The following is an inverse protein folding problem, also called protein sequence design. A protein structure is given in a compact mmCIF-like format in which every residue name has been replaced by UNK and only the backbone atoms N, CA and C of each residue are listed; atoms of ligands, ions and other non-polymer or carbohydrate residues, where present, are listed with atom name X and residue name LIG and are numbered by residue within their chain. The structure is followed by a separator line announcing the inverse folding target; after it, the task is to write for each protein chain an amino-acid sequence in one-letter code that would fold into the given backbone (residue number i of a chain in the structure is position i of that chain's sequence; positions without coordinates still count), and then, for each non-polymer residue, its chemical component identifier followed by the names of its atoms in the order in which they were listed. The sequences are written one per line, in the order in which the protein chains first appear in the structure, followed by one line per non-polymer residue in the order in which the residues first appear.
data_IF_570310198053
#
_entry.id   IF_570310198053
#
_cell.length_a   1.000
_cell.length_b   1.000
_cell.length_c   1.000
_cell.angle_alpha   90.00
_cell.angle_beta   90.00
_cell.angle_gamma   90.00
#
_symmetry.space_group_name_H-M   'P 1'
#
loop_
_entity.id
_entity.type
_entity.pdbx_description
1 polymer ?
#
# COMPACT_ATOMS: atom_id res chain seq x y z
N UNK A 1 -26.32 -6.23 25.81
CA UNK A 1 -25.54 -5.73 24.48
C UNK A 1 -24.32 -5.08 24.82
N UNK A 2 -23.40 -5.93 24.44
CA UNK A 2 -21.69 -5.83 24.89
C UNK A 2 -21.11 -4.72 24.09
N UNK A 3 -20.73 -3.96 24.90
CA UNK A 3 -20.19 -2.49 23.98
C UNK A 3 -18.58 -2.91 23.91
N UNK A 4 -18.63 -3.26 22.80
CA UNK A 4 -17.02 -3.01 21.89
C UNK A 4 -16.07 -2.30 22.75
N UNK A 5 -14.76 -2.91 23.10
CA UNK A 5 -13.68 -2.58 23.98
C UNK A 5 -13.65 -0.81 23.02
N UNK A 6 -13.84 -0.99 21.88
CA UNK A 6 -13.20 0.69 21.48
C UNK A 6 -14.15 1.79 21.56
N UNK A 7 -15.47 1.12 21.50
CA UNK A 7 -16.51 1.85 22.21
C UNK A 7 -16.81 2.62 23.29
N UNK A 8 -15.91 1.76 24.26
CA UNK A 8 -16.00 1.95 26.07
C UNK A 8 -14.85 3.35 25.93
N UNK A 9 -13.62 3.21 25.33
CA UNK A 9 -12.38 3.79 24.99
C UNK A 9 -12.97 5.11 24.96
N UNK A 10 -13.77 5.25 23.58
CA UNK A 10 -14.30 6.71 22.99
C UNK A 10 -15.15 7.71 24.16
N UNK A 11 -16.18 6.60 24.83
CA UNK A 11 -16.96 7.36 25.59
C UNK A 11 -15.80 7.91 26.93
N UNK A 12 -14.85 7.09 27.51
CA UNK A 12 -14.02 7.36 28.40
C UNK A 12 -13.13 8.91 27.80
N UNK A 13 -13.01 9.02 26.65
CA UNK A 13 -12.48 9.91 26.14
C UNK A 13 -12.65 10.87 25.97
N UNK A 14 -14.25 11.22 25.70
CA UNK A 14 -14.97 12.28 25.61
C UNK A 14 -15.06 13.02 26.65
N UNK A 15 -15.62 11.77 28.10
CA UNK A 15 -15.78 12.15 29.20
C UNK A 15 -14.94 12.77 30.08
N UNK A 16 -13.42 12.68 29.29
CA UNK A 16 -12.06 12.99 29.87
C UNK A 16 -11.78 14.55 29.00
N UNK A 17 -11.68 14.56 28.15
CA UNK A 17 -11.50 15.77 26.94
C UNK A 17 -12.61 17.25 27.02
N UNK A 18 -13.96 16.78 27.52
CA UNK A 18 -14.83 17.81 27.49
C UNK A 18 -14.63 18.90 28.41
N UNK A 19 -14.28 18.41 29.68
CA UNK A 19 -14.09 19.24 30.98
C UNK A 19 -12.97 19.82 30.72
N UNK A 20 -11.44 19.30 29.72
CA UNK A 20 -10.78 19.38 29.77
C UNK A 20 -10.64 20.91 28.75
N UNK A 21 -11.10 20.62 27.59
CA UNK A 21 -11.32 21.69 26.54
C UNK A 21 -12.27 23.05 27.02
N UNK A 22 -13.09 22.87 28.21
CA UNK A 22 -13.58 23.83 28.67
C UNK A 22 -12.45 24.56 29.73
N UNK A 23 -11.65 23.77 30.51
CA UNK A 23 -10.80 24.51 31.23
C UNK A 23 -9.84 24.89 30.55
N UNK A 24 -9.20 24.66 29.52
CA UNK A 24 -8.18 24.93 28.36
C UNK A 24 -9.01 26.48 27.77
N UNK A 25 -10.10 26.37 27.48
CA UNK A 25 -10.37 27.93 26.81
C UNK A 25 -10.88 28.44 27.61
N UNK A 26 -11.39 28.36 29.20
CA UNK A 26 -11.24 29.73 30.09
C UNK A 26 -9.69 30.31 30.45
N UNK A 27 -8.98 29.41 30.64
CA UNK A 27 -7.37 29.65 31.15
C UNK A 27 -6.85 30.67 29.86
N UNK A 28 -7.23 29.98 28.49
CA UNK A 28 -6.81 30.83 27.55
C UNK A 28 -7.43 32.31 27.99
N UNK A 29 -8.45 32.42 27.68
CA UNK A 29 -8.64 33.40 27.87
C UNK A 29 -9.09 34.57 28.83
N UNK A 30 -8.92 33.91 30.31
CA UNK A 30 -7.84 34.87 30.94
C UNK A 30 -6.61 35.36 30.74
N UNK A 31 -5.67 34.69 30.20
CA UNK A 31 -4.37 35.11 30.40
C UNK A 31 -3.57 35.99 29.12
N UNK A 32 -4.53 35.76 27.69
CA UNK A 32 -4.53 36.39 26.61
C UNK A 32 -3.57 35.52 25.63
N UNK A 33 -4.68 34.89 24.47
CA UNK A 33 -4.04 34.34 23.22
C UNK A 33 -2.24 34.17 23.30
N UNK A 34 -1.78 35.08 22.99
CA UNK A 34 0.24 36.05 23.48
C UNK A 34 0.33 35.15 24.35
N UNK A 35 0.15 34.82 25.62
CA UNK A 35 1.32 34.79 26.56
C UNK A 35 0.76 33.20 27.12
N UNK A 36 -0.42 32.65 26.68
CA UNK A 36 -1.06 31.08 26.63
C UNK A 36 -0.44 29.88 25.87
N UNK A 37 0.89 30.15 25.63
CA UNK A 37 1.63 29.43 24.36
C UNK A 37 1.14 27.60 24.28
N UNK A 38 1.28 27.22 26.02
CA UNK A 38 0.91 26.00 26.51
C UNK A 38 -0.25 25.54 26.19
N UNK A 39 -1.46 26.38 26.84
CA UNK A 39 -2.95 26.03 26.59
C UNK A 39 -3.06 26.34 25.69
N UNK A 40 -3.00 26.97 24.55
CA UNK A 40 -3.22 26.92 23.10
C UNK A 40 -3.47 25.16 22.50
N UNK A 41 -2.58 24.72 22.73
CA UNK A 41 -1.85 23.19 22.41
C UNK A 41 -3.07 22.31 23.24
N UNK A 42 -3.02 22.43 24.11
CA UNK A 42 -4.17 22.00 24.53
C UNK A 42 -5.95 21.82 24.36
N UNK A 43 -6.16 23.10 23.65
CA UNK A 43 -7.48 23.31 23.19
C UNK A 43 -7.18 22.60 22.22
N UNK A 44 -6.21 22.80 21.15
CA UNK A 44 -6.03 22.23 19.84
C UNK A 44 -6.25 20.24 19.97
N UNK A 45 -5.14 20.01 20.88
CA UNK A 45 -5.09 18.41 21.30
C UNK A 45 -7.01 18.27 22.26
N UNK A 46 -7.44 18.63 22.68
CA UNK A 46 -9.13 18.20 23.38
C UNK A 46 -9.92 18.59 21.79
N UNK A 47 -9.53 19.13 21.05
CA UNK A 47 -10.46 19.21 19.76
C UNK A 47 -10.40 17.90 19.03
N UNK A 48 -8.81 17.39 18.81
CA UNK A 48 -8.83 16.64 17.60
C UNK A 48 -9.41 15.39 18.21
N UNK A 49 -9.10 15.03 20.11
CA UNK A 49 -9.40 13.96 20.59
C UNK A 49 -10.90 13.89 20.34
N UNK A 50 -11.91 15.11 20.94
CA UNK A 50 -13.66 14.85 20.66
C UNK A 50 -13.66 14.57 19.38
N UNK A 51 -13.21 14.83 18.57
CA UNK A 51 -13.55 14.53 17.30
C UNK A 51 -13.50 13.40 16.56
N UNK A 52 -12.04 12.68 17.45
CA UNK A 52 -12.04 11.07 17.03
C UNK A 52 -12.71 10.21 17.43
N UNK A 53 -13.09 10.49 18.56
CA UNK A 53 -14.02 10.03 19.54
C UNK A 53 -15.33 10.08 18.96
N UNK A 54 -16.23 11.10 18.68
CA UNK A 54 -17.14 11.28 17.67
C UNK A 54 -17.55 10.66 16.54
N UNK A 55 -16.18 10.72 15.85
CA UNK A 55 -16.16 9.79 14.24
C UNK A 55 -16.27 8.42 14.91
N UNK A 56 -16.05 7.70 16.02
CA UNK A 56 -15.67 6.59 16.25
C UNK A 56 -17.26 6.14 16.79
N UNK A 57 -17.99 6.90 17.69
CA UNK A 57 -19.44 6.86 17.94
C UNK A 57 -20.24 6.54 16.53
N UNK A 58 -19.87 7.29 15.46
CA UNK A 58 -20.61 7.49 14.74
C UNK A 58 -20.66 6.25 13.66
N UNK A 59 -19.23 5.81 13.32
CA UNK A 59 -19.05 4.68 12.66
C UNK A 59 -19.33 3.34 13.38
N UNK A 60 -20.12 3.16 14.54
CA UNK A 60 -21.02 2.56 14.85
C UNK A 60 -22.11 1.93 14.35
N UNK A 61 -22.88 2.95 13.89
CA UNK A 61 -24.44 3.07 13.39
C UNK A 61 -24.22 3.39 11.50
N UNK A 62 -22.62 3.84 11.10
CA UNK A 62 -22.69 3.66 9.78
C UNK A 62 -21.16 3.72 9.36
N UNK A 63 -21.30 2.24 9.20
CA UNK A 63 -19.99 2.10 8.25
C UNK A 63 -19.25 2.55 6.93
N UNK A 64 -19.09 3.94 6.88
CA UNK A 64 -18.68 4.00 5.76
C UNK A 64 -17.15 3.95 5.61
N UNK A 65 -16.42 3.62 4.85
CA UNK A 65 -15.27 3.70 4.62
C UNK A 65 -14.18 4.96 4.54
N UNK A 66 -14.56 6.03 4.17
CA UNK A 66 -14.15 6.96 4.63
C UNK A 66 -14.17 7.51 6.18
N UNK A 67 -15.26 7.07 6.95
CA UNK A 67 -15.53 8.09 7.83
C UNK A 67 -14.73 6.48 9.03
N UNK A 68 -14.47 5.44 8.55
CA UNK A 68 -13.17 4.52 9.45
C UNK A 68 -11.96 5.00 9.21
N UNK A 69 -11.42 5.38 7.64
CA UNK A 69 -10.03 6.12 7.66
C UNK A 69 -9.77 7.55 8.41
N UNK A 70 -11.17 8.14 8.42
CA UNK A 70 -11.31 9.56 9.26
C UNK A 70 -11.00 9.03 11.28
N UNK A 71 -11.47 8.14 11.41
CA UNK A 71 -11.33 7.37 12.73
C UNK A 71 -9.96 7.06 12.71
N UNK A 72 -9.33 6.57 11.84
CA UNK A 72 -7.64 6.15 12.19
C UNK A 72 -7.00 7.11 12.46
N UNK A 73 -7.17 7.73 11.23
CA UNK A 73 -6.19 9.44 11.31
C UNK A 73 -6.40 10.24 12.23
N UNK A 74 -7.65 10.54 12.75
CA UNK A 74 -7.86 11.63 14.01
C UNK A 74 -7.06 11.14 15.51
N UNK A 75 -7.51 9.56 15.15
CA UNK A 75 -6.64 8.88 16.59
C UNK A 75 -5.36 8.92 16.35
N UNK A 76 -4.50 8.68 15.28
CA UNK A 76 -3.36 8.84 15.37
C UNK A 76 -2.80 10.65 15.07
N UNK A 77 -3.05 11.45 14.65
CA UNK A 77 -2.58 12.35 14.69
C UNK A 77 -2.66 13.08 15.87
N UNK A 78 -3.82 12.93 16.50
CA UNK A 78 -3.78 13.24 18.20
C UNK A 78 -2.10 13.44 18.85
N UNK A 79 -1.40 12.44 18.17
CA UNK A 79 -0.18 12.41 19.24
C UNK A 79 0.80 14.05 18.74
N UNK A 80 0.57 14.14 17.65
CA UNK A 80 1.10 14.95 17.40
C UNK A 80 0.63 16.90 17.90
N UNK A 81 -0.68 17.04 18.64
CA UNK A 81 -0.90 17.95 19.64
C UNK A 81 0.01 17.21 20.84
N UNK A 82 -0.07 16.35 20.98
CA UNK A 82 0.36 15.94 22.60
C UNK A 82 1.89 16.45 22.91
N UNK A 83 3.05 15.85 21.74
CA UNK A 83 3.95 16.48 21.92
C UNK A 83 3.95 18.25 21.66
N UNK A 84 3.47 18.75 21.53
CA UNK A 84 3.08 20.40 21.17
C UNK A 84 2.66 20.75 22.46
N UNK A 85 2.03 20.15 23.13
CA UNK A 85 1.83 20.39 24.70
C UNK A 85 2.04 20.56 25.35
N UNK A 86 3.00 18.85 25.46
CA UNK A 86 3.91 19.09 26.84
C UNK A 86 5.35 19.81 26.21
N UNK A 87 5.36 20.00 25.07
CA UNK A 87 7.11 21.01 25.36
C UNK A 87 6.48 22.20 25.61
N UNK A 88 4.74 22.82 25.08
CA UNK A 88 4.21 24.09 25.15
C UNK A 88 4.49 24.07 26.85
N UNK A 89 3.93 23.36 28.25
CA UNK A 89 4.03 23.46 29.12
C UNK A 89 5.51 23.23 29.51
N UNK A 90 6.31 22.51 29.00
CA UNK A 90 8.16 22.34 29.64
C UNK A 90 8.54 23.75 29.02
N UNK A 91 8.39 24.95 27.93
CA UNK A 91 8.80 26.06 27.94
C UNK A 91 7.87 27.00 29.07
N UNK A 92 6.62 26.90 29.32
CA UNK A 92 6.50 27.98 30.65
C UNK A 92 7.34 27.43 31.80
N UNK A 93 7.70 26.39 31.79
CA UNK A 93 7.86 26.04 33.34
C UNK A 93 9.15 26.16 33.49
N UNK A 94 10.20 26.49 32.07
CA UNK A 94 11.32 26.64 32.01
C UNK A 94 11.44 28.31 31.98
N UNK A 95 10.34 29.02 31.82
CA UNK A 95 10.35 30.48 31.95
C UNK A 95 10.31 30.71 33.21
N UNK A 96 9.52 30.25 33.97
CA UNK A 96 9.42 30.43 35.51
C UNK A 96 10.31 30.23 36.09
N UNK A 97 10.78 29.33 35.99
CA UNK A 97 12.31 28.62 36.69
C UNK A 97 13.75 30.26 36.35
N UNK A 98 13.62 30.26 35.14
CA UNK A 98 14.89 31.24 34.42
C UNK A 98 14.10 32.55 35.11
N UNK A 99 12.78 33.05 35.41
CA UNK A 99 12.82 34.16 35.83
C UNK A 99 13.04 34.09 37.58
N UNK A 100 13.12 33.17 38.07
CA UNK A 100 13.66 32.97 39.69
C UNK A 100 15.17 32.87 40.06
N UNK A 101 16.07 32.91 38.64
CA UNK A 101 17.51 32.19 38.36
C UNK A 101 18.10 34.01 38.10
N UNK A 102 19.12 34.36 38.91
CA UNK A 102 19.93 35.39 38.80
C UNK A 102 20.92 35.30 37.43
N UNK A 103 21.29 34.15 37.18
CA UNK A 103 22.19 33.86 35.81
C UNK A 103 21.15 32.23 34.98
N UNK A 104 20.37 33.09 33.95
CA UNK A 104 19.42 31.67 33.31
C UNK A 104 20.11 30.84 32.66
N UNK A 105 20.28 29.59 33.08
CA UNK A 105 21.22 28.34 32.71
C UNK A 105 20.22 27.70 31.11
N UNK A 106 18.74 27.59 30.85
CA UNK A 106 17.95 26.93 30.54
C UNK A 106 17.52 28.05 28.81
N UNK A 107 18.28 27.77 28.05
CA UNK A 107 18.25 28.15 26.66
C UNK A 107 17.21 27.97 26.09
N UNK A 108 15.66 28.67 26.36
CA UNK A 108 14.47 28.44 25.65
C UNK A 108 14.89 28.60 24.31
N UNK A 109 15.88 28.84 24.07
CA UNK A 109 16.04 29.00 22.15
C UNK A 109 15.80 27.48 21.05
N UNK A 110 16.63 26.25 22.19
CA UNK A 110 16.41 25.32 21.94
C UNK A 110 15.10 24.45 22.42
N UNK A 111 13.65 24.69 23.14
CA UNK A 111 12.61 24.49 23.30
C UNK A 111 11.95 25.06 22.13
N UNK A 112 12.16 26.41 21.42
CA UNK A 112 11.78 26.94 20.73
C UNK A 112 11.72 26.56 18.84
N UNK A 113 13.00 26.36 18.57
CA UNK A 113 13.54 25.47 17.25
C UNK A 113 12.80 23.86 17.59
N UNK A 114 12.94 23.19 19.04
CA UNK A 114 12.01 22.05 18.83
C UNK A 114 10.68 21.82 18.41
N UNK A 115 9.67 22.83 18.74
CA UNK A 115 8.39 23.51 18.31
C UNK A 115 8.58 23.52 17.27
N UNK A 116 9.46 24.34 16.54
CA UNK A 116 9.37 24.77 15.14
C UNK A 116 9.70 23.25 14.38
N UNK A 117 10.43 22.85 14.62
CA UNK A 117 11.07 21.56 13.84
C UNK A 117 9.45 20.51 13.90
N UNK A 118 8.67 20.07 14.90
CA UNK A 118 7.70 19.10 15.10
C UNK A 118 6.92 19.77 14.27
N UNK A 119 6.49 21.18 14.26
CA UNK A 119 5.23 21.95 13.36
C UNK A 119 5.49 21.37 12.04
N UNK A 120 7.27 21.58 11.80
CA UNK A 120 7.07 20.86 10.39
C UNK A 120 6.94 19.43 10.03
N UNK A 121 7.64 19.06 10.92
CA UNK A 121 7.11 17.47 10.95
C UNK A 121 5.95 16.80 10.47
N UNK A 122 4.99 17.75 11.71
CA UNK A 122 3.49 17.60 11.37
C UNK A 122 2.90 18.00 10.41
N UNK A 123 3.81 19.38 9.64
CA UNK A 123 3.11 19.95 7.84
C UNK A 123 3.42 18.73 6.91
N UNK A 124 4.77 18.25 7.03
CA UNK A 124 5.13 17.17 5.96
C UNK A 124 4.51 15.80 6.39
N UNK A 125 3.72 15.49 7.89
CA UNK A 125 2.83 13.95 7.90
C UNK A 125 1.91 13.90 7.29
N UNK A 126 0.82 15.28 7.44
CA UNK A 126 -0.49 15.43 6.66
C UNK A 126 0.27 15.92 5.43
N UNK A 127 0.80 15.93 4.86
CA UNK A 127 1.21 16.05 3.50
C UNK A 127 1.20 14.50 3.11
N UNK A 128 2.62 14.00 3.58
CA UNK A 128 3.42 12.60 3.26
C UNK A 128 1.58 11.50 3.10
N UNK A 129 0.66 12.12 3.77
CA UNK A 129 -0.69 11.21 4.65
C UNK A 129 -1.41 11.32 3.07
N UNK A 130 -1.44 12.66 2.43
CA UNK A 130 -2.55 12.86 1.42
C UNK A 130 -1.97 12.29 0.53
N UNK A 131 -0.75 12.39 0.13
CA UNK A 131 0.17 11.83 -0.34
C UNK A 131 0.26 10.55 -0.91
N UNK A 132 0.15 9.51 0.16
CA UNK A 132 0.32 8.25 0.34
C UNK A 132 -1.25 7.83 -0.20
N UNK A 133 -2.27 8.69 0.42
CA UNK A 133 -3.85 8.19 -0.69
C UNK A 133 -3.94 8.37 -1.74
N UNK A 134 -3.12 9.60 -2.22
CA UNK A 134 -3.33 9.75 -3.76
C UNK A 134 -2.09 9.41 -4.93
N UNK A 135 -1.04 8.73 -4.09
CA UNK A 135 0.04 8.39 -4.57
C UNK A 135 0.45 6.35 -5.04
N UNK A 136 -0.64 5.82 -4.61
CA UNK A 136 -0.41 4.37 -4.82
C UNK A 136 -0.98 3.91 -6.05
N UNK A 137 -0.06 3.79 -7.18
CA UNK A 137 -0.18 3.14 -8.56
C UNK A 137 -0.96 1.82 -8.07
N UNK A 138 -2.22 2.03 -8.36
CA UNK A 138 -3.14 0.33 -8.39
C UNK A 138 -3.22 0.00 -9.53
N UNK A 139 -2.64 -0.95 -10.08
CA UNK A 139 -2.45 -1.85 -11.04
C UNK A 139 -3.70 -2.61 -11.10
N UNK A 140 -4.72 -2.79 -11.70
CA UNK A 140 -5.79 -3.89 -12.16
C UNK A 140 -5.58 -4.86 -13.31
N UNK A 141 -5.98 -6.04 -12.86
CA UNK A 141 -5.88 -7.00 -13.58
C UNK A 141 -7.11 -7.79 -13.84
N UNK A 142 -7.66 -7.83 -15.33
CA UNK A 142 -8.98 -8.50 -15.29
C UNK A 142 -8.04 -10.06 -16.38
N UNK A 143 -8.83 -11.42 -16.16
CA UNK A 143 -9.00 -12.15 -16.96
C UNK A 143 -10.10 -12.25 -17.56
N UNK A 144 -9.93 -12.50 -18.58
CA UNK A 144 -11.29 -13.12 -19.46
C UNK A 144 -10.66 -14.56 -20.24
N UNK A 145 -11.53 -14.64 -20.86
CA UNK A 145 -11.91 -15.79 -21.96
C UNK A 145 -11.85 -15.21 -23.53
N UNK A 146 -11.02 -15.80 -24.46
CA UNK A 146 -11.19 -15.39 -25.93
C UNK A 146 -10.95 -16.28 -26.56
N UNK A 147 -11.39 -16.65 -27.38
CA UNK A 147 -11.58 -17.89 -28.25
C UNK A 147 -10.11 -18.04 -28.83
N UNK A 148 -9.42 -18.78 -29.45
CA UNK A 148 -8.23 -19.02 -30.01
C UNK A 148 -8.13 -18.64 -31.27
N UNK A 149 -9.77 -18.53 -32.06
CA UNK A 149 -9.25 -17.91 -33.70
C UNK A 149 -9.72 -16.66 -33.95
N UNK A 150 -10.13 -15.79 -32.71
CA UNK A 150 -10.25 -14.27 -32.53
C UNK A 150 -8.88 -13.60 -32.21
N UNK A 151 -8.20 -12.73 -32.97
CA UNK A 151 -7.26 -12.10 -32.75
C UNK A 151 -7.79 -10.89 -31.30
N UNK A 152 -6.45 -11.02 -30.64
CA UNK A 152 -6.65 -10.29 -29.42
C UNK A 152 -6.16 -8.38 -29.58
N UNK A 153 -7.05 -7.88 -30.32
CA UNK A 153 -7.00 -6.76 -30.81
C UNK A 153 -7.00 -5.67 -30.44
N UNK A 154 -6.74 -4.37 -30.22
CA UNK A 154 -7.00 -3.21 -29.71
C UNK A 154 -8.32 -2.68 -29.54
N UNK A 155 -9.13 -2.80 -30.37
CA UNK A 155 -10.74 -2.69 -30.55
C UNK A 155 -11.48 -3.23 -29.61
N UNK A 156 -10.73 -4.31 -28.85
CA UNK A 156 -11.82 -4.72 -27.68
C UNK A 156 -11.39 -3.99 -26.16
N UNK A 157 -10.58 -3.09 -26.58
CA UNK A 157 -10.09 -2.04 -25.33
C UNK A 157 -10.54 -0.56 -25.54
N UNK A 158 -11.54 -0.55 -26.84
CA UNK A 158 -12.25 1.08 -27.34
C UNK A 158 -12.30 2.10 -25.84
N UNK A 159 -13.39 1.50 -25.11
CA UNK A 159 -13.86 1.86 -23.87
C UNK A 159 -12.89 2.37 -22.54
N UNK A 160 -11.62 2.24 -23.03
CA UNK A 160 -10.34 2.84 -22.33
C UNK A 160 -10.27 3.86 -23.11
N UNK A 161 -9.96 4.53 -24.06
CA UNK A 161 -9.34 5.40 -24.65
C UNK A 161 -10.11 6.85 -23.95
N UNK A 162 -11.60 6.91 -23.41
CA UNK A 162 -11.97 7.93 -22.84
C UNK A 162 -11.49 8.30 -21.78
N UNK A 163 -11.16 7.23 -20.65
CA UNK A 163 -9.95 7.66 -19.49
C UNK A 163 -8.58 7.75 -20.28
N UNK A 164 -8.12 7.45 -20.99
CA UNK A 164 -6.45 8.10 -21.01
C UNK A 164 -5.85 8.53 -19.91
N UNK A 165 -6.69 9.93 -19.80
CA UNK A 165 -5.50 10.49 -18.74
C UNK A 165 -5.38 10.47 -17.55
N UNK A 166 -6.02 9.17 -16.79
CA UNK A 166 -6.60 8.51 -15.90
C UNK A 166 -5.04 7.05 -15.70
N UNK A 167 -5.11 6.35 -16.32
CA UNK A 167 -4.11 5.23 -16.89
C UNK A 167 -2.51 5.93 -17.36
N UNK A 168 -1.77 5.20 -17.14
CA UNK A 168 -0.25 5.66 -17.76
C UNK A 168 0.10 3.99 -18.53
N UNK A 169 0.07 3.11 -18.31
CA UNK A 169 0.05 2.02 -19.33
C UNK A 169 -0.97 1.11 -19.29
N UNK A 170 -1.58 0.02 -20.62
CA UNK A 170 -2.02 -0.58 -20.36
C UNK A 170 -1.68 -2.28 -21.37
N UNK A 171 -1.15 -2.95 -20.60
CA UNK A 171 -0.88 -4.40 -21.38
C UNK A 171 -1.52 -5.87 -21.26
N UNK A 172 -1.73 -6.40 -22.74
CA UNK A 172 -2.95 -7.66 -22.85
C UNK A 172 -1.92 -8.12 -23.85
N UNK A 173 -2.04 -9.64 -23.13
CA UNK A 173 -1.78 -11.10 -23.14
C UNK A 173 -2.25 -12.23 -23.38
N UNK A 174 -2.35 -13.29 -24.60
CA UNK A 174 -3.00 -14.72 -23.90
C UNK A 174 -1.69 -15.59 -22.94
N UNK A 175 -2.62 -16.28 -22.10
CA UNK A 175 -2.05 -17.58 -21.42
C UNK A 175 -1.29 -18.32 -22.46
N UNK A 176 -0.05 -18.90 -22.59
CA UNK A 176 0.81 -19.76 -23.24
C UNK A 176 0.42 -21.15 -22.80
N UNK A 177 -0.16 -21.44 -21.50
CA UNK A 177 -0.41 -22.91 -21.29
C UNK A 177 -2.11 -23.30 -21.83
N UNK A 178 -2.82 -22.10 -21.92
CA UNK A 178 -3.98 -22.06 -22.01
C UNK A 178 -4.70 -20.62 -22.67
N UNK A 179 -4.07 -20.96 -24.13
CA UNK A 179 -4.33 -19.24 -24.57
C UNK A 179 -5.52 -18.94 -24.95
N UNK A 180 -7.05 -19.74 -24.23
CA UNK A 180 -7.58 -19.15 -24.25
C UNK A 180 -8.10 -17.92 -23.76
N UNK A 181 -7.15 -18.20 -22.08
CA UNK A 181 -7.14 -17.76 -21.36
C UNK A 181 -6.41 -16.23 -21.43
N UNK A 182 -7.22 -14.77 -21.79
CA UNK A 182 -6.36 -13.79 -21.35
C UNK A 182 -6.46 -12.94 -20.24
N UNK A 183 -5.35 -11.85 -20.49
CA UNK A 183 -4.50 -10.90 -19.09
C UNK A 183 -4.57 -9.70 -19.85
N UNK A 184 -5.39 -8.75 -19.02
CA UNK A 184 -5.24 -7.06 -19.22
C UNK A 184 -4.97 -6.79 -18.52
N UNK A 185 -3.90 -6.05 -18.04
CA UNK A 185 -3.11 -5.40 -17.08
C UNK A 185 -3.20 -3.56 -17.06
N UNK A 186 -3.80 -3.10 -16.27
CA UNK A 186 -3.89 -1.49 -16.70
C UNK A 186 -3.55 -0.95 -15.27
N UNK A 187 -2.12 0.17 -15.46
CA UNK A 187 -1.23 1.13 -14.48
C UNK A 187 -2.39 2.67 -14.42
N UNK A 188 -3.11 2.59 -13.49
CA UNK A 188 -4.16 3.91 -13.40
C UNK A 188 -2.94 4.80 -12.09
N UNK A 189 -3.24 5.85 -12.94
CA UNK A 189 -1.87 7.20 -12.48
C UNK A 189 -2.15 7.28 -10.72
N UNK A 190 -4.02 6.97 -10.20
CA UNK A 190 -4.36 6.70 -8.83
C UNK A 190 -4.99 5.68 -8.57
N UNK A 191 -5.60 5.72 -6.93
CA UNK A 191 -6.39 4.42 -7.20
C UNK A 191 -7.59 4.83 -7.11
N UNK A 192 -7.80 6.41 -7.11
CA UNK A 192 -9.10 7.09 -7.33
C UNK A 192 -9.89 6.81 -8.75
N UNK A 193 -8.90 6.92 -9.85
CA UNK A 193 -8.93 6.61 -11.14
C UNK A 193 -9.75 5.52 -11.14
N UNK A 194 -9.13 4.55 -10.93
CA UNK A 194 -9.87 3.28 -10.99
C UNK A 194 -11.36 2.97 -10.47
N UNK A 195 -11.55 3.58 -9.11
CA UNK A 195 -12.59 3.48 -8.72
C UNK A 195 -13.58 4.61 -9.47
N UNK A 196 -13.28 5.46 -9.63
CA UNK A 196 -14.15 6.27 -10.85
C UNK A 196 -14.17 5.48 -12.21
N UNK A 197 -13.64 4.88 -12.54
CA UNK A 197 -13.50 3.69 -13.92
C UNK A 197 -14.67 2.82 -13.38
N UNK A 198 -14.29 2.15 -12.32
CA UNK A 198 -14.80 1.04 -11.81
C UNK A 198 -16.49 1.44 -11.84
N UNK A 199 -17.01 2.21 -12.02
CA UNK A 199 -18.49 3.29 -11.46
C UNK A 199 -19.20 3.94 -12.60
N UNK A 200 -18.19 4.03 -13.81
CA UNK A 200 -18.64 4.54 -15.38
C UNK A 200 -19.19 3.56 -15.98
N UNK A 201 -19.68 4.06 -17.23
CA UNK A 201 -20.61 3.57 -18.31
C UNK A 201 -19.51 2.31 -19.15
N UNK A 202 -18.01 3.50 -18.78
CA UNK A 202 -16.70 2.59 -20.12
C UNK A 202 -16.36 1.74 -19.26
N UNK A 203 -17.18 1.33 -18.26
CA UNK A 203 -16.47 0.07 -17.26
C UNK A 203 -17.42 -1.40 -17.51
N UNK A 204 -18.90 -0.65 -17.76
CA UNK A 204 -19.44 -1.93 -17.88
C UNK A 204 -19.52 -2.31 -19.61
N UNK A 205 -18.95 -1.22 -20.30
CA UNK A 205 -18.91 -1.26 -21.78
C UNK A 205 -17.76 -2.24 -21.81
N UNK A 206 -16.74 -1.96 -21.62
CA UNK A 206 -15.16 -2.75 -21.51
C UNK A 206 -15.63 -4.56 -21.30
N UNK A 207 -16.23 -4.49 -19.72
CA UNK A 207 -16.57 -5.50 -19.45
C UNK A 207 -17.46 -6.74 -20.57
N UNK A 208 -18.27 -5.79 -21.31
CA UNK A 208 -19.10 -6.26 -22.02
C UNK A 208 -18.53 -6.40 -23.26
N UNK A 209 -17.38 -5.74 -23.84
CA UNK A 209 -16.81 -6.25 -25.02
C UNK A 209 -15.54 -7.34 -24.56
N UNK A 210 -15.33 -7.40 -23.59
CA UNK A 210 -14.52 -8.47 -23.24
C UNK A 210 -15.01 -9.96 -22.73
N UNK A 211 -16.34 -9.87 -22.35
CA UNK A 211 -17.56 -10.92 -22.29
C UNK A 211 -18.53 -11.38 -23.56
N UNK A 212 -18.37 -10.60 -23.85
CA UNK A 212 -18.75 -10.77 -25.79
C UNK A 212 -18.88 -12.39 -26.51
N UNK A 213 -17.79 -12.85 -26.22
CA UNK A 213 -17.09 -13.87 -26.91
C UNK A 213 -16.89 -15.18 -25.49
N UNK A 214 -17.46 -14.79 -24.67
CA UNK A 214 -17.62 -15.90 -23.80
C UNK A 214 -18.75 -15.86 -22.67
N UNK A 215 -19.38 -17.48 -22.29
CA UNK A 215 -20.26 -17.38 -21.80
C UNK A 215 -19.72 -17.49 -19.79
N UNK A 216 -18.16 -17.68 -19.85
CA UNK A 216 -18.03 -17.17 -18.51
C UNK A 216 -17.35 -15.56 -18.10
N UNK A 217 -18.63 -15.40 -17.20
CA UNK A 217 -18.09 -13.67 -16.80
C UNK A 217 -16.71 -13.54 -16.26
N UNK A 218 -16.43 -12.32 -16.85
CA UNK A 218 -15.20 -11.70 -16.89
C UNK A 218 -14.60 -11.42 -15.51
N UNK A 219 -13.90 -11.92 -15.08
CA UNK A 219 -13.45 -11.61 -13.52
C UNK A 219 -12.20 -10.91 -13.17
N UNK A 220 -12.39 -9.11 -12.93
CA UNK A 220 -11.19 -8.66 -12.46
C UNK A 220 -11.13 -8.35 -11.37
N UNK A 221 -9.87 -8.19 -11.03
CA UNK A 221 -9.46 -8.24 -9.97
C UNK A 221 -8.46 -7.53 -9.65
N UNK A 222 -8.42 -6.26 -8.47
CA UNK A 222 -7.76 -5.63 -8.04
C UNK A 222 -6.16 -5.82 -7.37
N UNK A 223 -5.33 -5.80 -7.94
CA UNK A 223 -3.88 -6.14 -6.90
C UNK A 223 -2.61 -4.67 -7.01
N UNK A 224 -2.68 -4.30 -5.99
CA UNK A 224 -1.91 -3.58 -5.32
C UNK A 224 -0.74 -3.88 -5.29
N UNK A 225 0.51 -3.52 -5.89
CA UNK A 225 1.85 -3.59 -6.26
C UNK A 225 2.24 -2.42 -5.57
N UNK A 226 1.69 -1.27 -4.94
CA UNK A 226 2.20 -0.34 -4.05
C UNK A 226 2.99 0.43 -5.08
N UNK A 227 4.29 0.70 -4.98
CA UNK A 227 5.13 1.45 -5.70
C UNK A 227 5.97 0.85 -7.04
N UNK A 228 5.53 -0.12 -7.34
CA UNK A 228 6.04 -0.82 -8.36
C UNK A 228 5.30 -0.77 -9.41
N UNK A 229 6.16 0.00 -10.97
CA UNK A 229 5.68 -0.03 -11.81
C UNK A 229 5.72 -1.35 -13.11
N UNK A 230 4.49 -2.36 -11.98
CA UNK A 230 4.49 -3.77 -12.82
C UNK A 230 4.61 -3.85 -14.51
N UNK A 231 4.13 -3.09 -15.02
CA UNK A 231 4.01 -2.57 -16.73
C UNK A 231 5.45 -2.19 -17.48
N UNK A 232 6.16 -1.81 -16.53
CA UNK A 232 7.63 -1.72 -17.10
C UNK A 232 8.55 -2.76 -17.20
N UNK A 233 8.74 -2.83 -18.67
CA UNK A 233 9.16 -4.48 -19.22
C UNK A 233 8.69 -5.48 -19.08
N UNK A 234 7.63 -5.32 -19.31
CA UNK A 234 6.99 -6.46 -19.66
C UNK A 234 6.87 -6.75 -21.03
N UNK A 235 6.98 -7.98 -21.29
CA UNK A 235 7.16 -8.62 -22.54
C UNK A 235 6.56 -10.40 -22.88
N UNK A 236 7.15 -10.85 -23.57
CA UNK A 236 6.00 -12.37 -24.20
C UNK A 236 6.93 -13.15 -23.42
N UNK A 237 8.19 -12.87 -22.67
CA UNK A 237 8.68 -13.98 -21.89
C UNK A 237 8.32 -13.26 -20.54
N UNK A 238 6.80 -13.04 -19.74
CA UNK A 238 6.47 -12.67 -18.75
C UNK A 238 5.54 -14.16 -17.83
N UNK A 239 6.51 -14.17 -16.20
CA UNK A 239 5.52 -15.12 -15.94
C UNK A 239 5.05 -14.86 -14.54
N UNK A 240 3.88 -14.81 -14.59
CA UNK A 240 3.10 -14.92 -13.11
C UNK A 240 2.87 -15.95 -12.15
N UNK A 241 3.14 -15.12 -11.21
CA UNK A 241 3.66 -16.57 -10.22
C UNK A 241 2.38 -15.95 -9.05
N UNK A 242 1.23 -16.43 -9.07
CA UNK A 242 -0.07 -16.16 -8.05
C UNK A 242 0.24 -17.18 -6.77
N UNK A 243 0.21 -16.85 -5.48
CA UNK A 243 0.59 -17.55 -4.51
C UNK A 243 -0.35 -17.28 -3.38
N UNK A 244 -0.76 -18.24 -2.75
CA UNK A 244 -2.25 -18.50 -1.99
C UNK A 244 -1.88 -18.22 -0.37
N UNK A 245 -2.42 -17.77 0.49
CA UNK A 245 -2.16 -17.80 2.11
C UNK A 245 -3.33 -17.26 2.61
N UNK A 246 -3.26 -18.10 4.09
CA UNK A 246 -4.57 -18.24 5.04
C UNK A 246 -4.95 -16.83 5.11
N UNK A 247 -6.50 -16.19 5.19
CA UNK A 247 -6.97 -15.31 5.81
C UNK A 247 -6.57 -14.27 6.85
N UNK A 248 -5.82 -15.10 7.59
CA UNK A 248 -5.45 -15.02 8.99
C UNK A 248 -3.76 -14.17 8.58
N UNK A 249 -3.39 -13.76 7.38
CA UNK A 249 -1.82 -13.80 7.54
C UNK A 249 -2.08 -12.17 8.49
N UNK A 250 -0.79 -12.19 9.52
CA UNK A 250 -0.50 -11.03 10.05
C UNK A 250 -0.21 -10.11 9.00
N UNK A 251 -0.05 -8.26 8.75
CA UNK A 251 0.47 -7.52 7.94
C UNK A 251 2.67 -7.78 7.78
N UNK A 252 3.01 -8.06 9.12
CA UNK A 252 3.94 -8.50 9.05
C UNK A 252 4.75 -9.78 8.30
N UNK A 253 3.75 -10.57 8.38
CA UNK A 253 4.32 -11.75 7.25
C UNK A 253 3.71 -11.12 5.75
N UNK A 254 2.45 -10.00 5.61
CA UNK A 254 2.60 -9.63 4.45
C UNK A 254 3.81 -9.03 3.58
N UNK A 255 4.44 -7.81 4.51
CA UNK A 255 5.51 -7.36 4.33
C UNK A 255 7.34 -8.63 4.44
N UNK A 256 7.23 -9.36 5.39
CA UNK A 256 8.64 -10.52 5.64
C UNK A 256 8.19 -10.93 3.71
N UNK A 257 6.85 -11.18 3.15
CA UNK A 257 6.98 -11.74 1.83
C UNK A 257 7.73 -11.41 0.88
N UNK A 258 7.77 -9.99 0.95
CA UNK A 258 8.95 -9.21 -0.22
C UNK A 258 10.32 -9.91 0.15
N UNK A 259 10.53 -9.80 1.66
CA UNK A 259 11.86 -9.70 1.87
C UNK A 259 12.84 -10.90 1.51
N UNK A 260 11.52 -11.36 1.67
CA UNK A 260 12.31 -13.36 1.06
C UNK A 260 12.84 -13.33 -0.06
N UNK A 261 12.35 -12.73 -1.68
CA UNK A 261 12.52 -12.52 -2.57
C UNK A 261 13.92 -11.71 -2.87
N UNK A 262 14.55 -11.13 -1.81
CA UNK A 262 15.84 -10.19 -1.93
C UNK A 262 16.74 -10.94 -2.55
N UNK A 263 17.04 -12.21 -2.76
CA UNK A 263 17.81 -13.06 -3.24
C UNK A 263 17.15 -13.88 -4.71
N UNK A 264 16.37 -13.33 -5.16
CA UNK A 264 15.81 -13.61 -6.37
C UNK A 264 16.01 -12.09 -7.59
N UNK A 265 16.04 -10.96 -6.78
CA UNK A 265 16.95 -9.55 -7.22
C UNK A 265 18.14 -9.66 -6.64
N UNK A 266 19.31 -10.11 -7.69
CA UNK A 266 20.53 -9.86 -7.39
C UNK A 266 20.85 -8.60 -7.78
N UNK A 267 20.97 -7.64 -6.75
CA UNK A 267 20.76 -6.29 -6.60
C UNK A 267 22.28 -5.67 -7.58
N UNK A 268 21.58 -4.42 -8.52
CA UNK A 268 22.91 -3.72 -9.20
C UNK A 268 23.93 -3.56 -8.59
N UNK A 269 24.20 -3.99 -7.56
CA UNK A 269 25.52 -4.15 -6.84
C UNK A 269 26.82 -4.33 -7.45
N UNK A 270 26.75 -5.00 -8.77
CA UNK A 270 27.94 -5.36 -9.49
C UNK A 270 28.05 -4.60 -10.54
N UNK A 271 27.08 -3.46 -11.25
CA UNK A 271 27.28 -2.73 -11.97
C UNK A 271 26.96 -3.46 -12.71
N UNK A 272 26.81 -1.81 -14.42
CA UNK A 272 26.41 -2.37 -15.71
C UNK A 272 27.73 -3.22 -16.48
N UNK A 273 28.58 -3.55 -15.91
CA UNK A 273 29.55 -4.40 -16.69
C UNK A 273 28.98 -6.12 -16.13
N UNK A 274 28.09 -6.29 -15.59
CA UNK A 274 27.56 -7.69 -14.96
C UNK A 274 25.88 -7.75 -15.38
N UNK A 275 25.43 -6.62 -16.27
CA UNK A 275 24.09 -6.76 -16.41
C UNK A 275 23.40 -7.81 -17.04
N UNK A 276 24.37 -8.19 -18.35
CA UNK A 276 24.56 -9.19 -19.26
C UNK A 276 24.18 -10.81 -19.10
N UNK A 277 24.58 -11.08 -17.36
CA UNK A 277 24.13 -11.84 -16.77
C UNK A 277 23.09 -11.98 -15.97
N UNK A 278 22.39 -11.05 -15.85
CA UNK A 278 20.81 -10.58 -15.53
C UNK A 278 20.08 -11.25 -16.13
N UNK A 279 19.07 -12.66 -15.73
CA UNK A 279 18.09 -13.32 -16.03
C UNK A 279 16.52 -12.62 -15.99
N UNK A 280 16.68 -11.60 -15.90
CA UNK A 280 15.51 -10.84 -15.31
C UNK A 280 15.62 -9.53 -16.48
N UNK A 281 14.69 -8.28 -17.09
CA UNK A 281 14.73 -6.92 -17.39
C UNK A 281 14.68 -6.28 -17.04
N UNK A 282 14.21 -6.29 -15.73
CA UNK A 282 13.81 -5.50 -14.83
C UNK A 282 13.76 -6.44 -13.03
N UNK A 283 13.68 -5.98 -12.18
CA UNK A 283 13.42 -6.44 -10.87
C UNK A 283 12.04 -7.00 -11.02
N UNK A 284 11.64 -8.55 -10.44
CA UNK A 284 10.23 -8.70 -10.47
C UNK A 284 9.33 -7.96 -9.38
N UNK A 285 8.61 -7.65 -9.59
CA UNK A 285 7.18 -7.08 -9.12
C UNK A 285 6.47 -7.65 -8.26
N UNK A 286 5.99 -7.19 -6.97
CA UNK A 286 4.68 -8.29 -6.09
C UNK A 286 3.50 -6.98 -5.91
N UNK A 287 2.69 -7.91 -6.33
CA UNK A 287 1.19 -7.21 -5.83
C UNK A 287 0.13 -8.06 -5.14
N UNK A 288 -0.43 -7.68 -3.83
CA UNK A 288 -1.72 -8.31 -3.09
C UNK A 288 -2.51 -8.01 -3.81
N UNK A 289 -3.13 -9.11 -3.82
CA UNK A 289 -4.59 -9.10 -4.70
C UNK A 289 -5.92 -8.71 -3.03
N UNK A 290 -6.31 -7.40 -3.84
CA UNK A 290 -7.53 -7.16 -2.64
C UNK A 290 -9.06 -7.48 -2.56
N UNK A 291 -9.44 -8.17 -1.67
CA UNK A 291 -10.37 -8.74 -1.22
C UNK A 291 -9.62 -10.53 -0.89
N UNK A 292 -10.61 -11.37 -0.98
CA UNK A 292 -10.32 -12.52 -0.32
C UNK A 292 -10.60 -13.58 -1.76
N UNK A 293 -9.70 -14.18 -1.99
CA UNK A 293 -9.93 -15.31 -2.87
C UNK A 293 -10.14 -16.63 -2.29
N UNK A 294 -10.74 -18.11 -2.97
CA UNK A 294 -10.63 -19.17 -2.95
C UNK A 294 -9.60 -19.99 -3.14
N UNK A 295 -9.30 -20.75 -2.66
CA UNK A 295 -8.30 -21.69 -2.98
C UNK A 295 -8.48 -22.92 -2.39
N UNK A 296 -8.38 -23.95 -3.16
CA UNK A 296 -9.01 -25.31 -2.85
C UNK A 296 -10.49 -25.21 -2.40
N UNK A 297 -11.44 -24.06 -2.76
CA UNK A 297 -12.87 -24.08 -2.09
C UNK A 297 -12.69 -23.28 -0.29
N UNK A 298 -11.50 -23.02 0.15
CA UNK A 298 -11.16 -22.29 1.31
C UNK A 298 -11.14 -20.50 1.31
N UNK A 299 -11.46 -19.89 2.14
CA UNK A 299 -11.34 -18.75 1.75
C UNK A 299 -9.82 -18.84 1.96
N UNK A 300 -8.92 -17.43 0.94
CA UNK A 300 -7.32 -16.87 1.30
C UNK A 300 -7.36 -15.99 0.56
N UNK A 301 -6.40 -15.27 0.79
CA UNK A 301 -5.61 -14.17 0.30
C UNK A 301 -4.33 -14.49 -0.72
N UNK A 302 -4.13 -13.36 -2.03
CA UNK A 302 -3.29 -13.97 -2.84
C UNK A 302 -2.50 -12.73 -2.89
N UNK A 303 -1.12 -12.99 -3.12
CA UNK A 303 0.21 -12.17 -4.20
C UNK A 303 -0.35 -12.45 -5.49
N UNK A 304 0.76 -11.58 -6.23
CA UNK A 304 0.72 -12.13 -7.30
C UNK A 304 2.35 -11.43 -8.04
N UNK A 305 3.04 -12.87 -8.07
CA UNK A 305 4.62 -11.98 -8.34
C UNK A 305 4.89 -12.02 -10.02
N UNK A 306 5.37 -11.06 -10.50
CA UNK A 306 4.75 -10.63 -12.07
C UNK A 306 6.90 -10.87 -12.57
N UNK A 307 7.39 -11.91 -12.98
CA UNK A 307 8.37 -12.15 -13.07
C UNK A 307 8.99 -11.70 -14.66
N UNK A 308 9.43 -10.96 -14.73
CA UNK A 308 9.91 -10.11 -16.17
C UNK A 308 11.19 -10.60 -17.03
N UNK A 309 11.11 -11.95 -17.82
CA UNK A 309 12.39 -12.58 -17.98
C UNK A 309 12.84 -12.32 -19.32
N UNK A 310 14.38 -12.13 -19.43
CA UNK A 310 14.86 -11.79 -20.86
C UNK A 310 14.64 -12.39 -21.76
N UNK A 311 14.46 -13.71 -22.04
CA UNK A 311 14.01 -14.66 -22.43
C UNK A 311 13.51 -15.70 -22.01
N UNK A 312 13.20 -16.89 -22.71
CA UNK A 312 12.84 -18.18 -22.56
C UNK A 312 14.17 -18.95 -21.70
N UNK A 313 15.56 -18.85 -22.60
CA UNK A 313 16.71 -19.69 -22.27
C UNK A 313 17.04 -18.98 -20.51
N UNK A 314 17.17 -17.82 -20.39
CA UNK A 314 17.34 -16.78 -19.38
C UNK A 314 16.49 -17.74 -18.05
N UNK A 315 15.77 -17.84 -18.21
CA UNK A 315 14.55 -18.49 -17.58
C UNK A 315 14.86 -19.82 -17.14
N UNK A 316 14.81 -20.78 -18.04
CA UNK A 316 15.22 -22.32 -17.54
C UNK A 316 16.25 -22.38 -17.35
N UNK A 317 17.48 -21.98 -17.35
CA UNK A 317 18.63 -21.31 -16.92
C UNK A 317 18.97 -20.86 -15.15
N UNK A 318 18.25 -19.91 -15.19
CA UNK A 318 18.27 -19.58 -13.51
C UNK A 318 17.40 -20.70 -13.02
N UNK A 319 16.35 -21.44 -13.27
CA UNK A 319 15.31 -22.25 -12.31
C UNK A 319 16.27 -23.55 -12.35
N UNK A 320 17.31 -23.98 -12.98
CA UNK A 320 18.18 -25.45 -13.38
C UNK A 320 19.33 -25.29 -12.51
N UNK A 321 20.02 -23.87 -12.42
CA UNK A 321 21.27 -23.76 -12.07
C UNK A 321 22.06 -22.31 -11.33
N UNK A 322 21.42 -21.70 -10.92
CA UNK A 322 21.04 -19.86 -10.27
C UNK A 322 21.23 -20.63 -8.77
N UNK A 323 22.41 -20.62 -8.07
CA UNK A 323 22.20 -21.35 -6.72
C UNK A 323 22.51 -19.50 -5.87
N UNK A 324 22.40 -19.98 -4.71
CA UNK A 324 22.47 -18.74 -3.77
C UNK A 324 22.64 -18.97 -2.32
N UNK A 325 24.20 -18.16 -2.21
CA UNK A 325 24.86 -18.41 -0.93
C UNK A 325 23.63 -18.19 0.07
N UNK A 326 23.24 -19.78 1.38
CA UNK A 326 22.71 -19.21 1.85
C UNK A 326 23.09 -19.74 3.61
N UNK A 327 22.79 -18.99 4.66
CA UNK A 327 23.51 -19.48 5.86
C UNK A 327 22.62 -20.32 6.54
N UNK A 328 22.87 -21.82 6.88
CA UNK A 328 21.80 -22.16 7.64
C UNK A 328 22.35 -23.50 8.61
N UNK A 329 22.06 -23.38 10.07
CA UNK A 329 22.71 -24.15 10.99
C UNK A 329 23.97 -23.48 10.96
N UNK A 330 24.77 -22.32 10.96
CA UNK A 330 26.01 -21.84 11.00
C UNK A 330 26.95 -22.04 9.73
N UNK A 331 26.39 -23.09 9.23
CA UNK A 331 27.31 -23.75 7.88
C UNK A 331 26.80 -22.81 6.47
N UNK A 332 27.64 -22.68 5.54
CA UNK A 332 27.54 -22.02 4.09
C UNK A 332 26.64 -23.10 3.37
N UNK A 333 25.26 -22.75 3.05
CA UNK A 333 25.01 -23.77 1.59
C UNK A 333 24.68 -22.96 0.48
N UNK A 334 25.03 -23.88 -0.55
CA UNK A 334 24.16 -22.69 -1.84
C UNK A 334 23.32 -23.33 -2.60
N UNK A 335 21.88 -23.84 -1.79
CA UNK A 335 20.74 -24.60 -2.47
C UNK A 335 20.86 -23.43 -4.06
N UNK A 336 19.75 -24.28 -4.78
CA UNK A 336 18.86 -23.78 -5.47
C UNK A 336 18.01 -22.11 -5.07
N UNK A 337 18.11 -21.21 -6.06
CA UNK A 337 17.48 -20.02 -5.28
C UNK A 337 16.09 -20.07 -5.45
N UNK A 338 15.68 -20.83 -6.23
CA UNK A 338 14.08 -20.83 -6.39
C UNK A 338 13.62 -21.84 -5.42
N UNK A 339 14.52 -23.44 -5.08
CA UNK A 339 13.88 -23.70 -3.76
C UNK A 339 14.18 -22.77 -2.68
N UNK A 340 15.09 -22.05 -2.43
CA UNK A 340 14.84 -21.10 -1.32
C UNK A 340 14.15 -20.15 -1.40
N UNK A 341 13.34 -19.90 -2.20
CA UNK A 341 12.26 -19.24 -2.66
C UNK A 341 11.38 -19.56 -2.31
N UNK A 342 10.80 -20.76 -2.71
CA UNK A 342 9.54 -21.52 -2.31
C UNK A 342 9.63 -22.13 -0.89
N UNK A 343 10.63 -22.51 -0.68
CA UNK A 343 10.62 -22.90 0.93
C UNK A 343 10.19 -21.87 1.65
N UNK A 344 11.08 -20.35 1.45
CA UNK A 344 10.52 -19.23 2.31
C UNK A 344 9.40 -19.23 2.62
N UNK A 345 8.67 -19.29 1.19
CA UNK A 345 7.00 -19.09 1.13
C UNK A 345 6.46 -19.95 1.80
N UNK A 346 6.77 -21.34 1.61
CA UNK A 346 6.45 -22.02 3.18
C UNK A 346 6.62 -22.26 4.38
N UNK A 347 7.35 -21.54 4.87
CA UNK A 347 7.69 -21.03 6.03
C UNK A 347 6.78 -20.19 6.48
N UNK A 348 6.76 -18.99 5.57
CA UNK A 348 5.45 -17.95 6.00
C UNK A 348 4.26 -18.76 5.49
N UNK A 349 3.60 -19.72 5.32
CA UNK A 349 2.30 -20.11 5.66
C UNK A 349 1.91 -20.21 4.20
N UNK A 350 2.47 -20.14 3.25
CA UNK A 350 1.62 -20.49 1.98
C UNK A 350 0.99 -21.43 1.50
N UNK A 351 -0.04 -21.22 1.17
CA UNK A 351 -0.84 -22.69 1.08
C UNK A 351 -0.31 -23.72 -0.16
N UNK A 352 -0.34 -23.12 -1.34
CA UNK A 352 0.25 -23.11 -2.83
C UNK A 352 0.00 -22.00 -3.71
N UNK A 353 0.73 -22.42 -4.98
CA UNK A 353 0.77 -21.22 -5.77
C UNK A 353 0.38 -21.59 -7.44
N UNK A 354 0.20 -20.90 -8.33
CA UNK A 354 -0.62 -21.57 -9.21
C UNK A 354 0.37 -20.40 -10.59
N UNK A 355 1.42 -20.73 -11.37
CA UNK A 355 2.17 -20.25 -12.60
C UNK A 355 1.55 -20.68 -13.89
N UNK A 356 1.88 -19.50 -14.49
CA UNK A 356 1.66 -19.00 -16.05
C UNK A 356 2.39 -17.80 -16.51
N UNK A 357 2.77 -18.19 -17.86
CA UNK A 357 3.13 -17.56 -18.68
C UNK A 357 2.11 -16.38 -19.79
N UNK A 358 2.50 -15.47 -19.86
CA UNK A 358 2.08 -14.50 -20.68
C UNK A 358 2.63 -14.01 -21.75
N UNK A 359 2.11 -14.38 -22.86
CA UNK A 359 2.90 -13.43 -24.51
C UNK A 359 2.37 -12.29 -24.15
N UNK A 360 2.76 -11.69 -23.58
CA UNK A 360 2.41 -9.55 -23.65
C UNK A 360 3.09 -9.22 -24.84
N UNK A 361 1.91 -8.39 -26.03
CA UNK A 361 2.27 -7.69 -26.79
C UNK A 361 3.41 -6.60 -26.41
N UNK A 362 4.50 -6.53 -27.13
CA UNK A 362 5.76 -5.84 -26.75
C UNK A 362 5.65 -4.41 -26.90
N UNK A 363 4.21 -3.34 -27.38
CA UNK A 363 4.04 -2.32 -28.11
C UNK A 363 2.74 -2.13 -27.35
N UNK A 364 2.67 -1.91 -25.60
CA UNK A 364 1.59 -2.32 -24.93
C UNK A 364 1.40 -0.20 -24.40
N UNK A 365 1.22 0.09 -25.49
CA UNK A 365 0.41 1.53 -25.56
C UNK A 365 -0.50 1.45 -26.40
N UNK A 366 -2.23 1.40 -26.04
CA UNK A 366 -3.40 1.66 -26.50
C UNK A 366 -3.34 3.06 -26.65
N UNK A 367 -2.74 3.41 -27.83
CA UNK A 367 -2.74 5.16 -27.99
C UNK A 367 -4.19 5.88 -28.12
#
# INVERSE_FOLDING_TARGET
MVLDSWSIVAVVQLAAYIPAICLAIYICNLHGFSKSSGWYYTVTLSLFRIAGAACQLISINNKSKGLLEAVMILNHIGLVPLMLSTLGMLSRLADVINAQLTDPAISIRYVRLMQLIMLLGAVFGIIGVESKSSSGTSPSAWSFKLPEDILLDVSLFHALHPTMEQWTHACYGRIKESPRDCVLLINWDRTRSWLEFSQSDSHAELLSSLGSHSDVPVVGEIIDFARDYVTIAISSHTELKRVYFPPSISQETRRAVWDRVRHLGTTAAYGKKFQHRYPYRATPSLGWVDGNVKWEGQDAVACVWVHKWKDQEAEEKFKATERYPHMKDGELIKPLTLDLFEQGLRDLGALGWEECHVGFETRCYIP
#
